data_IF_459498465286
#
_entry.id   IF_459498465286
#
_cell.length_a   1.000
_cell.length_b   1.000
_cell.length_c   1.000
_cell.angle_alpha   90.00
_cell.angle_beta   90.00
_cell.angle_gamma   90.00
#
_symmetry.space_group_name_H-M   'P 1'
#
loop_
_entity.id
_entity.type
_entity.pdbx_description
1 polymer ?
#
# COMPACT_ATOMS: atom_id res chain seq x y z
N UNK A 1 18.10 17.21 19.61
CA UNK A 1 16.94 17.05 18.71
C UNK A 1 16.74 15.88 18.51
N UNK A 2 15.10 15.41 18.56
CA UNK A 2 14.67 14.11 18.69
C UNK A 2 15.38 13.34 17.48
N UNK A 3 15.03 11.94 17.27
CA UNK A 3 15.28 11.64 15.49
C UNK A 3 14.20 11.22 14.81
N UNK A 4 13.95 11.15 13.95
CA UNK A 4 12.72 10.84 12.96
C UNK A 4 12.28 9.90 14.05
N UNK A 5 12.91 8.43 14.28
CA UNK A 5 12.63 7.01 15.15
C UNK A 5 12.05 7.65 16.23
N UNK A 6 12.76 8.39 17.29
CA UNK A 6 12.47 8.84 18.32
C UNK A 6 10.95 9.22 18.26
N UNK A 7 11.23 10.17 17.38
CA UNK A 7 9.58 11.35 17.15
C UNK A 7 8.33 10.34 16.99
N UNK A 8 8.53 9.42 15.91
CA UNK A 8 7.87 7.77 15.33
C UNK A 8 7.47 7.07 16.81
N UNK A 9 8.31 6.40 17.60
CA UNK A 9 7.97 5.65 18.30
C UNK A 9 7.23 6.90 20.15
N UNK A 10 7.72 7.44 19.95
CA UNK A 10 6.57 8.62 20.91
C UNK A 10 5.39 9.16 20.25
N UNK A 11 5.44 9.15 19.06
CA UNK A 11 3.48 9.20 18.24
C UNK A 11 2.68 8.15 18.60
N UNK A 12 3.23 6.60 18.01
CA UNK A 12 2.85 5.16 18.81
C UNK A 12 2.60 4.73 20.16
N UNK A 13 3.41 5.70 20.29
CA UNK A 13 3.15 5.19 22.22
C UNK A 13 1.82 6.18 22.95
N UNK A 14 1.64 7.18 22.01
CA UNK A 14 1.03 8.48 22.68
C UNK A 14 -0.48 8.53 21.99
N UNK A 15 -0.74 8.47 20.88
CA UNK A 15 -1.47 8.29 19.57
C UNK A 15 -1.95 7.28 19.57
N UNK A 16 -3.86 6.91 19.58
CA UNK A 16 -3.69 5.75 19.12
C UNK A 16 -4.18 5.57 17.73
N UNK A 17 -4.36 6.30 17.37
CA UNK A 17 -4.85 6.25 15.42
C UNK A 17 -3.26 6.11 15.17
N UNK A 18 -2.30 6.17 15.32
CA UNK A 18 -1.18 5.49 14.93
C UNK A 18 -1.22 4.12 14.04
N UNK A 19 -1.88 3.35 15.31
CA UNK A 19 -2.27 1.81 14.72
C UNK A 19 -3.46 1.47 14.11
N UNK A 20 -4.22 2.63 13.40
CA UNK A 20 -5.34 2.26 12.83
C UNK A 20 -4.99 1.71 11.44
N UNK A 21 -3.72 2.55 10.50
CA UNK A 21 -3.10 1.17 9.60
C UNK A 21 -2.91 0.14 10.26
N UNK A 22 -2.07 -0.20 10.75
CA UNK A 22 -1.40 -1.71 11.31
C UNK A 22 -2.49 -2.19 11.22
N UNK A 23 -3.50 -1.95 12.15
CA UNK A 23 -4.70 -3.25 12.58
C UNK A 23 -5.48 -2.91 11.32
N UNK A 24 -5.94 -2.52 10.22
CA UNK A 24 -6.80 -2.82 9.20
C UNK A 24 -5.21 -3.65 8.37
N UNK A 25 -4.67 -3.82 8.44
CA UNK A 25 -3.58 -4.44 7.73
C UNK A 25 -2.99 -5.80 7.93
N UNK A 26 -3.47 -6.00 9.46
CA UNK A 26 -3.68 -7.56 10.09
C UNK A 26 -2.63 -7.47 11.21
N UNK A 27 -1.72 -5.97 11.48
CA UNK A 27 -1.72 -6.07 12.94
C UNK A 27 -2.97 -6.49 14.28
N UNK A 28 -2.70 -7.24 15.20
CA UNK A 28 -3.61 -7.94 16.19
C UNK A 28 -3.70 -6.79 17.20
N UNK A 29 -4.90 -6.18 17.72
CA UNK A 29 -5.00 -5.01 18.53
C UNK A 29 -4.32 -5.72 20.38
N UNK A 30 -4.41 -7.08 20.15
CA UNK A 30 -3.41 -7.37 21.72
C UNK A 30 -2.24 -7.16 21.45
N UNK A 31 -1.54 -7.50 20.60
CA UNK A 31 -0.19 -6.56 19.88
C UNK A 31 0.27 -5.75 20.06
N UNK A 32 -0.90 -4.89 20.02
CA UNK A 32 -0.68 -3.13 19.42
C UNK A 32 -0.79 -2.84 21.24
N UNK A 33 -1.56 -3.28 21.97
CA UNK A 33 -1.93 -2.86 23.18
C UNK A 33 -0.72 -3.75 24.23
N UNK A 34 -0.36 -4.49 24.15
CA UNK A 34 1.09 -5.18 24.60
C UNK A 34 2.16 -3.95 24.41
N UNK A 35 2.35 -3.73 23.73
CA UNK A 35 3.65 -2.83 23.26
C UNK A 35 3.29 -1.24 23.50
N UNK A 36 2.31 -1.26 22.98
CA UNK A 36 2.34 0.69 23.57
C UNK A 36 2.68 1.57 24.39
N UNK A 37 2.52 0.71 25.68
CA UNK A 37 2.67 1.55 26.91
C UNK A 37 4.04 0.98 26.99
N UNK A 38 4.99 0.20 26.47
CA UNK A 38 6.25 0.06 26.79
C UNK A 38 7.53 1.16 25.45
N UNK A 39 6.84 1.40 24.29
CA UNK A 39 7.53 2.02 23.37
C UNK A 39 8.09 3.35 24.25
N UNK A 40 9.97 2.90 24.35
CA UNK A 40 10.57 3.64 24.51
C UNK A 40 11.57 3.94 23.37
N UNK A 41 12.09 3.14 23.20
CA UNK A 41 13.27 3.11 22.38
C UNK A 41 13.14 2.28 21.28
N UNK A 42 14.22 2.25 20.01
CA UNK A 42 14.06 1.33 18.89
C UNK A 42 13.78 -0.64 19.74
N UNK A 43 14.73 -0.68 20.33
CA UNK A 43 15.00 -2.20 20.81
C UNK A 43 14.07 -2.82 21.37
N UNK A 44 12.93 -2.02 22.17
CA UNK A 44 11.64 -2.40 22.66
C UNK A 44 10.73 -2.64 21.15
N UNK A 45 10.58 -1.94 20.00
CA UNK A 45 10.31 -1.83 18.93
C UNK A 45 10.42 -3.30 18.32
N UNK A 46 11.70 -3.28 18.06
CA UNK A 46 12.43 -4.32 16.83
C UNK A 46 12.23 -5.53 17.74
N UNK A 47 12.30 -5.47 18.79
CA UNK A 47 12.48 -7.32 19.54
C UNK A 47 10.93 -7.56 19.83
N UNK A 48 9.97 -6.57 20.53
CA UNK A 48 8.52 -6.86 20.22
C UNK A 48 7.55 -7.72 18.66
N UNK A 49 8.19 -6.95 17.84
CA UNK A 49 7.81 -7.34 16.22
C UNK A 49 8.41 -8.38 15.69
N UNK A 50 10.36 -8.38 16.25
CA UNK A 50 10.29 -9.70 15.73
C UNK A 50 9.74 -10.86 16.35
N UNK A 51 9.69 -10.95 17.83
CA UNK A 51 8.53 -12.33 18.89
C UNK A 51 7.62 -12.55 18.07
N UNK A 52 7.07 -11.28 17.56
CA UNK A 52 5.36 -11.49 16.76
C UNK A 52 5.75 -12.52 15.78
N UNK A 53 6.88 -11.73 14.85
CA UNK A 53 7.01 -12.10 13.40
C UNK A 53 7.41 -14.38 13.58
N UNK A 54 8.21 -13.92 14.72
CA UNK A 54 8.93 -15.57 14.93
C UNK A 54 7.79 -16.51 15.26
N UNK A 55 6.77 -16.21 16.19
CA UNK A 55 5.65 -16.89 16.89
C UNK A 55 4.80 -17.57 15.47
N UNK A 56 4.48 -16.19 14.91
CA UNK A 56 4.05 -16.62 13.99
C UNK A 56 4.28 -17.31 12.39
N UNK A 57 5.33 -17.57 12.90
CA UNK A 57 6.32 -17.81 11.52
C UNK A 57 6.26 -19.85 12.16
N UNK A 58 6.63 -19.96 13.57
CA UNK A 58 6.60 -21.12 13.84
C UNK A 58 5.17 -21.51 14.52
N UNK A 59 4.10 -21.21 14.26
CA UNK A 59 2.20 -21.22 13.74
C UNK A 59 2.05 -22.02 12.64
N UNK A 60 2.62 -21.14 11.54
CA UNK A 60 2.41 -21.45 10.18
C UNK A 60 3.45 -22.33 10.00
N UNK A 61 4.34 -22.80 10.20
CA UNK A 61 5.18 -24.49 10.27
C UNK A 61 4.35 -25.85 10.90
N UNK A 62 3.87 -25.13 12.31
CA UNK A 62 2.77 -26.11 12.81
C UNK A 62 1.73 -26.68 12.10
N UNK A 63 0.72 -25.42 11.16
CA UNK A 63 -0.43 -25.93 10.70
C UNK A 63 0.27 -26.44 9.57
N UNK A 64 1.41 -26.31 8.68
CA UNK A 64 1.79 -26.67 7.47
C UNK A 64 2.06 -28.14 7.63
N UNK A 65 2.48 -28.63 8.64
CA UNK A 65 2.90 -30.17 9.51
C UNK A 65 1.77 -30.88 9.47
N UNK A 66 0.56 -30.21 9.76
CA UNK A 66 -0.90 -30.91 10.36
C UNK A 66 -1.66 -30.89 8.71
N UNK A 67 -1.22 -30.22 7.56
CA UNK A 67 -1.73 -29.96 6.34
C UNK A 67 -2.63 -28.60 6.25
N UNK A 68 -2.78 -28.31 7.26
CA UNK A 68 -3.66 -26.77 6.97
C UNK A 68 -2.90 -25.76 6.39
N UNK A 69 -3.01 -26.16 5.33
CA UNK A 69 -2.81 -25.18 4.39
C UNK A 69 -2.57 -23.93 4.23
N UNK A 70 -4.19 -23.36 4.40
CA UNK A 70 -4.68 -21.81 3.88
C UNK A 70 -4.07 -21.28 5.58
N UNK A 71 -4.00 -21.67 6.98
CA UNK A 71 -3.95 -21.37 8.14
C UNK A 71 -2.29 -21.38 8.08
N UNK A 72 -1.52 -21.87 7.26
CA UNK A 72 -0.32 -21.77 7.41
C UNK A 72 -0.02 -20.45 6.29
N UNK A 73 -0.48 -20.54 5.12
CA UNK A 73 -0.09 -19.49 4.35
C UNK A 73 -0.85 -18.27 5.28
N UNK A 74 -2.10 -17.74 6.01
CA UNK A 74 -1.56 -16.36 6.48
C UNK A 74 -1.25 -16.39 7.41
N UNK A 75 -0.27 -17.33 8.35
CA UNK A 75 0.33 -16.99 9.17
C UNK A 75 2.18 -16.85 8.78
N UNK A 76 2.28 -17.29 8.21
CA UNK A 76 3.21 -16.73 7.32
C UNK A 76 3.33 -15.25 6.22
N UNK A 77 1.89 -14.93 6.32
CA UNK A 77 1.94 -13.57 5.66
C UNK A 77 1.85 -12.38 6.72
N UNK A 78 0.93 -13.01 8.23
CA UNK A 78 0.82 -12.21 9.03
C UNK A 78 2.73 -11.84 9.71
N UNK A 79 3.23 -13.20 9.85
CA UNK A 79 4.90 -13.23 10.11
C UNK A 79 5.57 -12.17 9.19
N UNK A 80 5.33 -12.07 7.94
CA UNK A 80 5.94 -11.09 7.09
C UNK A 80 5.28 -9.73 7.57
N UNK A 81 4.06 -9.65 7.42
CA UNK A 81 3.60 -8.32 7.74
C UNK A 81 4.57 -7.46 9.38
N UNK A 82 4.87 -8.36 10.48
CA UNK A 82 5.31 -7.72 11.61
C UNK A 82 6.81 -7.40 11.48
N UNK A 83 7.79 -8.32 10.25
CA UNK A 83 9.31 -7.76 9.52
C UNK A 83 9.04 -7.08 9.27
N UNK A 84 7.95 -6.41 8.37
CA UNK A 84 8.13 -5.40 7.80
C UNK A 84 7.60 -3.98 8.34
N UNK A 85 7.09 -4.05 9.51
CA UNK A 85 6.74 -3.02 10.97
C UNK A 85 8.49 -3.01 11.46
N UNK A 86 8.89 -4.26 11.69
CA UNK A 86 10.60 -3.68 11.71
C UNK A 86 11.40 -3.29 10.78
N UNK A 87 11.37 -3.32 9.50
CA UNK A 87 11.60 -2.39 8.51
C UNK A 87 11.16 -1.36 8.28
N UNK A 88 10.21 -0.97 8.81
CA UNK A 88 9.25 0.46 8.79
C UNK A 88 9.54 1.50 9.17
N UNK A 89 10.10 1.29 10.65
CA UNK A 89 10.16 2.11 11.52
C UNK A 89 11.82 2.44 11.00
N UNK A 90 12.50 2.22 10.72
CA UNK A 90 13.93 2.90 9.60
C UNK A 90 13.54 3.53 8.56
N UNK A 91 13.64 5.51 8.75
CA UNK A 91 13.04 6.28 7.25
C UNK A 91 14.08 6.11 6.14
N UNK A 92 15.43 5.77 6.61
CA UNK A 92 16.91 5.78 5.91
C UNK A 92 17.12 3.91 5.18
N UNK A 93 17.50 4.00 4.27
CA UNK A 93 18.21 2.54 3.88
C UNK A 93 19.62 2.69 4.87
N UNK A 94 19.97 1.31 5.55
CA UNK A 94 20.61 0.89 6.70
C UNK A 94 20.63 -0.65 6.19
N UNK A 95 21.81 -1.32 7.13
CA UNK A 95 21.91 -2.47 7.24
C UNK A 95 20.73 -3.55 8.24
N UNK A 96 19.79 -2.73 9.15
CA UNK A 96 18.96 -2.84 10.02
C UNK A 96 17.46 -2.70 8.97
N UNK A 97 17.57 -1.88 8.16
CA UNK A 97 16.10 -1.80 7.39
C UNK A 97 16.65 -2.83 6.33
N UNK A 98 17.34 -3.34 5.74
CA UNK A 98 17.85 -4.46 4.91
C UNK A 98 17.72 -5.44 5.42
N UNK A 99 18.20 -6.03 6.33
CA UNK A 99 18.02 -7.23 7.05
C UNK A 99 16.21 -7.47 7.83
N UNK A 100 15.62 -6.62 8.22
CA UNK A 100 14.66 -6.97 8.48
C UNK A 100 13.51 -7.27 7.68
N UNK A 101 13.76 -6.48 6.05
CA UNK A 101 13.10 -6.90 5.68
C UNK A 101 13.52 -7.34 3.89
N UNK A 102 13.94 -8.47 4.58
CA UNK A 102 15.02 -9.77 3.98
C UNK A 102 14.28 -10.57 4.46
N UNK A 103 13.99 -10.64 5.74
CA UNK A 103 12.98 -11.91 6.40
C UNK A 103 11.29 -11.57 6.39
N UNK A 104 11.30 -10.32 5.80
CA UNK A 104 9.67 -10.12 5.37
C UNK A 104 9.42 -10.92 4.11
N UNK A 105 10.65 -10.67 3.31
CA UNK A 105 10.48 -11.37 1.77
C UNK A 105 10.26 -12.47 2.04
N UNK A 106 11.35 -13.38 3.14
CA UNK A 106 11.51 -14.42 3.29
C UNK A 106 10.52 -15.16 3.82
N UNK A 107 9.44 -14.71 4.60
CA UNK A 107 8.02 -15.00 5.14
C UNK A 107 6.82 -15.03 3.97
N UNK A 108 6.97 -14.48 3.26
CA UNK A 108 5.62 -13.80 2.49
C UNK A 108 6.27 -14.94 0.80
N UNK A 109 7.51 -15.25 0.90
CA UNK A 109 7.56 -16.02 -0.19
C UNK A 109 7.18 -17.44 0.05
N UNK A 110 7.29 -17.94 1.55
CA UNK A 110 6.93 -19.04 2.06
C UNK A 110 5.67 -19.32 2.01
N UNK A 111 4.66 -18.37 2.17
CA UNK A 111 3.30 -18.44 2.12
C UNK A 111 2.64 -18.26 0.59
N UNK A 112 3.65 -18.00 -0.09
CA UNK A 112 3.34 -18.10 -1.92
C UNK A 112 3.51 -19.20 -2.09
N UNK A 113 4.93 -19.98 -1.59
CA UNK A 113 4.94 -21.23 -2.08
C UNK A 113 3.83 -22.58 -1.56
N UNK A 114 3.52 -21.85 -0.61
CA UNK A 114 2.37 -23.15 -0.36
C UNK A 114 0.77 -22.86 -0.72
N UNK A 115 0.78 -21.62 -1.31
CA UNK A 115 -0.22 -21.04 -1.40
C UNK A 115 -1.09 -21.82 -3.25
N UNK A 116 -2.51 -22.34 -3.44
CA UNK A 116 -3.24 -22.31 -4.78
C UNK A 116 -2.89 -21.31 -5.54
N UNK A 117 -2.52 -20.61 -5.06
CA UNK A 117 -2.55 -19.01 -6.16
C UNK A 117 -1.18 -19.01 -6.73
N UNK A 118 -1.15 -19.25 -7.77
CA UNK A 118 -0.20 -18.91 -8.93
C UNK A 118 0.18 -17.50 -8.78
N UNK A 119 1.40 -17.22 -7.84
CA UNK A 119 1.67 -16.13 -7.64
C UNK A 119 2.96 -16.43 -8.39
N UNK A 120 3.43 -14.68 -9.55
CA UNK A 120 4.95 -14.01 -10.24
C UNK A 120 5.45 -13.51 -9.54
N UNK A 121 6.91 -13.61 -8.81
CA UNK A 121 7.51 -12.52 -8.76
C UNK A 121 8.08 -11.68 -10.06
N UNK A 122 7.87 -10.28 -10.05
CA UNK A 122 8.32 -9.30 -11.80
C UNK A 122 9.22 -8.18 -11.52
N UNK A 123 9.33 -8.16 -12.52
CA UNK A 123 10.37 -6.43 -12.26
C UNK A 123 10.46 -5.53 -13.49
N UNK A 124 10.04 -4.37 -13.13
CA UNK A 124 10.15 -3.26 -14.34
C UNK A 124 11.33 -2.71 -13.89
N UNK A 125 12.13 -1.67 -15.43
CA UNK A 125 12.88 -1.03 -14.85
C UNK A 125 12.33 0.65 -14.83
N UNK A 126 12.79 1.53 -13.83
CA UNK A 126 12.73 2.84 -13.47
C UNK A 126 13.96 3.68 -13.60
N UNK A 127 14.57 4.22 -14.44
CA UNK A 127 15.53 5.10 -14.42
C UNK A 127 16.95 4.71 -13.76
N UNK A 128 16.82 3.73 -14.56
CA UNK A 128 17.92 2.50 -14.36
C UNK A 128 18.06 1.74 -12.79
N UNK A 129 16.78 1.87 -12.40
CA UNK A 129 16.71 0.82 -11.22
C UNK A 129 15.36 -0.02 -11.24
N UNK A 130 16.23 -1.30 -10.65
CA UNK A 130 14.82 -2.63 -10.57
C UNK A 130 13.65 -2.12 -9.57
N UNK A 131 12.65 -1.85 -10.08
CA UNK A 131 11.18 -1.74 -9.45
C UNK A 131 10.61 -3.34 -9.39
N UNK A 132 10.48 -3.75 -8.34
CA UNK A 132 9.80 -4.92 -7.95
C UNK A 132 8.56 -5.38 -7.79
N UNK A 133 7.72 -6.30 -8.17
CA UNK A 133 6.65 -6.45 -8.27
C UNK A 133 5.81 -7.69 -8.30
N UNK A 134 4.66 -8.10 -8.18
CA UNK A 134 4.02 -9.41 -7.65
C UNK A 134 3.02 -9.25 -8.63
N UNK A 135 2.63 -10.64 -9.00
CA UNK A 135 1.08 -10.86 -9.57
C UNK A 135 0.96 -11.95 -9.34
N UNK A 136 -0.19 -11.71 -9.25
CA UNK A 136 -1.33 -12.85 -8.70
C UNK A 136 -2.36 -13.32 -9.92
N UNK A 137 -2.42 -14.53 -9.67
CA UNK A 137 -3.52 -15.43 -10.96
C UNK A 137 -4.30 -16.19 -10.31
N UNK A 138 -5.83 -15.94 -10.35
CA UNK A 138 -7.11 -16.92 -10.29
C UNK A 138 -6.87 -17.54 -11.48
N UNK A 139 -7.88 -18.82 -11.53
CA UNK A 139 -8.14 -19.79 -12.61
C UNK A 139 -8.65 -18.80 -13.66
N UNK A 140 -9.88 -18.05 -13.33
CA UNK A 140 -10.65 -18.12 -14.22
C UNK A 140 -10.87 -15.97 -13.96
N UNK A 141 -9.93 -15.40 -15.00
CA UNK A 141 -9.90 -13.97 -14.53
C UNK A 141 -11.13 -13.33 -14.76
N UNK A 142 -11.78 -12.19 -13.91
CA UNK A 142 -12.48 -11.29 -14.89
C UNK A 142 -12.26 -9.91 -15.01
N UNK A 143 -10.99 -9.68 -14.12
CA UNK A 143 -10.19 -8.17 -14.56
C UNK A 143 -8.87 -8.49 -13.93
N UNK A 144 -8.18 -7.40 -14.40
CA UNK A 144 -6.47 -7.09 -13.78
C UNK A 144 -6.62 -6.03 -13.06
N UNK A 145 -6.51 -5.69 -11.72
CA UNK A 145 -6.52 -4.81 -10.99
C UNK A 145 -4.47 -4.75 -10.49
N UNK A 146 -4.35 -2.95 -11.27
CA UNK A 146 -3.28 -2.77 -10.17
C UNK A 146 -3.19 -1.85 -9.09
N UNK A 147 -3.03 -2.56 -7.79
CA UNK A 147 -2.82 -1.53 -6.67
C UNK A 147 -1.67 -1.03 -6.66
N UNK A 148 -2.15 0.19 -6.86
CA UNK A 148 -1.23 1.80 -6.82
C UNK A 148 -0.73 1.96 -4.93
N UNK A 149 0.08 1.82 -4.63
CA UNK A 149 0.63 1.66 -3.01
C UNK A 149 0.59 2.96 -2.66
N UNK A 150 -0.09 3.56 -1.48
CA UNK A 150 0.17 4.67 -0.64
C UNK A 150 1.92 4.78 -0.82
N UNK A 151 2.42 6.25 -0.85
CA UNK A 151 4.22 6.21 -0.46
C UNK A 151 4.55 6.03 0.93
N UNK A 152 5.50 5.54 1.40
CA UNK A 152 5.32 5.20 2.59
C UNK A 152 5.20 3.93 3.28
N UNK A 153 4.71 3.17 2.07
CA UNK A 153 4.16 1.85 2.29
C UNK A 153 4.86 0.23 1.33
N UNK A 154 4.89 -0.69 1.57
CA UNK A 154 5.36 -1.75 0.74
C UNK A 154 4.44 -2.66 0.47
N UNK A 155 3.97 -3.16 -0.94
CA UNK A 155 3.34 -4.29 -1.92
C UNK A 155 3.15 -5.35 -0.43
N UNK A 156 4.27 -6.20 0.51
CA UNK A 156 4.24 -6.62 1.75
C UNK A 156 2.80 -6.02 2.72
N UNK A 157 2.87 -4.66 2.97
CA UNK A 157 2.22 -4.43 4.09
C UNK A 157 0.53 -4.72 3.42
N UNK A 158 0.24 -4.63 2.09
CA UNK A 158 -0.95 -4.47 0.87
C UNK A 158 -1.45 -6.10 0.76
N UNK A 159 -0.90 -6.73 1.29
CA UNK A 159 -1.45 -8.12 1.01
C UNK A 159 -2.96 -8.60 1.22
N UNK A 160 -3.41 -8.17 2.19
CA UNK A 160 -5.05 -8.44 2.09
C UNK A 160 -5.67 -7.92 0.87
N UNK A 161 -5.00 -7.23 0.25
CA UNK A 161 -5.78 -6.18 -1.04
C UNK A 161 -5.85 -7.21 -1.82
N UNK A 162 -4.54 -7.63 -1.99
CA UNK A 162 -4.58 -8.60 -3.34
C UNK A 162 -5.36 -9.74 -2.93
N UNK A 163 -5.32 -10.53 -1.56
CA UNK A 163 -6.15 -11.64 -1.59
C UNK A 163 -7.76 -11.42 -1.89
N UNK A 164 -7.78 -9.94 -1.18
CA UNK A 164 -9.59 -9.77 -1.43
C UNK A 164 -10.12 -9.85 -2.33
N UNK A 165 -9.45 -9.65 -4.00
CA UNK A 165 -9.33 -9.11 -5.28
C UNK A 165 -9.20 -10.77 -5.79
N UNK A 166 -8.34 -10.90 -5.28
CA UNK A 166 -7.86 -12.58 -6.00
C UNK A 166 -8.89 -13.65 -5.98
N UNK A 167 -9.92 -13.74 -4.73
CA UNK A 167 -10.71 -14.79 -4.13
C UNK A 167 -11.59 -14.15 -4.79
N UNK A 168 -12.46 -12.82 -5.85
CA UNK A 168 -12.98 -12.45 -6.40
C UNK A 168 -12.78 -13.01 -8.05
N UNK A 169 -12.06 -13.47 -8.08
CA UNK A 169 -11.29 -13.73 -9.62
C UNK A 169 -10.52 -12.70 -10.47
N UNK A 170 -9.99 -11.55 -9.63
CA UNK A 170 -9.02 -10.20 -10.39
C UNK A 170 -7.65 -10.88 -10.42
N UNK A 171 -7.19 -11.02 -11.77
CA UNK A 171 -5.57 -10.51 -11.11
C UNK A 171 -5.32 -9.49 -10.72
N UNK A 172 -4.43 -9.47 -9.76
CA UNK A 172 -3.86 -8.42 -8.83
C UNK A 172 -2.13 -8.56 -9.21
N UNK A 173 -1.97 -6.94 -9.82
CA UNK A 173 -0.60 -6.16 -9.92
C UNK A 173 -0.30 -5.51 -9.01
N UNK A 174 1.10 -5.76 -8.08
CA UNK A 174 1.74 -5.04 -6.60
C UNK A 174 2.84 -4.49 -7.22
N UNK A 175 2.99 -3.44 -7.17
CA UNK A 175 5.02 -2.94 -7.21
C UNK A 175 4.61 -2.35 -6.30
N UNK A 176 6.35 -2.09 -5.77
CA UNK A 176 7.12 -1.37 -5.50
C UNK A 176 7.55 -0.28 -5.58
N UNK A 177 6.93 0.95 -6.16
CA UNK A 177 7.60 2.18 -6.82
C UNK A 177 8.43 2.83 -6.39
N UNK A 178 9.08 3.83 -6.96
CA UNK A 178 10.21 4.98 -6.48
C UNK A 178 9.52 5.67 -4.72
N UNK A 179 10.52 5.35 -4.12
CA UNK A 179 10.41 5.15 -3.12
C UNK A 179 9.85 4.36 -1.56
N UNK A 180 9.45 3.49 -2.25
CA UNK A 180 8.55 2.36 -1.59
C UNK A 180 9.22 1.26 -1.17
N UNK A 181 8.73 0.24 -0.35
CA UNK A 181 9.09 -0.89 0.10
C UNK A 181 10.81 -1.98 -0.72
N UNK A 182 10.27 -2.75 -1.50
CA UNK A 182 11.86 -3.47 -1.62
C UNK A 182 12.30 -2.63 -2.98
N UNK A 183 11.60 -2.01 -3.64
CA UNK A 183 12.62 -0.95 -4.57
C UNK A 183 13.67 0.35 -3.79
N UNK A 184 12.91 0.95 -2.96
CA UNK A 184 13.24 1.84 -2.12
C UNK A 184 15.04 1.03 -1.00
N UNK A 185 14.42 0.27 -0.69
CA UNK A 185 15.26 -0.73 -0.05
C UNK A 185 16.41 -1.45 -0.22
N UNK A 186 16.33 -1.66 -1.46
CA UNK A 186 17.65 -2.39 -2.16
C UNK A 186 18.26 -1.51 -3.17
N UNK A 187 17.56 -1.00 -3.91
CA UNK A 187 18.00 -0.25 -4.90
C UNK A 187 18.27 1.17 -4.61
N UNK A 188 17.51 2.17 -3.19
CA UNK A 188 17.46 3.39 -3.07
C UNK A 188 17.03 4.69 -4.36
N UNK A 189 15.99 3.81 -5.01
CA UNK A 189 15.62 4.79 -5.86
C UNK A 189 14.42 5.51 -5.03
N UNK A 190 14.98 7.13 -4.77
CA UNK A 190 13.96 7.73 -4.22
C UNK A 190 12.46 8.49 -5.34
N UNK A 191 11.28 8.81 -4.66
CA UNK A 191 10.67 9.46 -5.51
C UNK A 191 11.03 10.75 -6.21
N UNK A 192 10.21 11.09 -7.40
CA UNK A 192 10.00 12.11 -7.86
C UNK A 192 8.91 12.33 -8.48
N UNK A 193 8.28 13.28 -8.81
CA UNK A 193 6.64 13.10 -9.74
C UNK A 193 7.12 12.49 -10.59
N UNK A 194 8.28 13.13 -11.73
CA UNK A 194 8.31 12.23 -13.34
C UNK A 194 8.85 10.75 -12.90
N UNK A 195 9.46 10.18 -12.28
CA UNK A 195 9.67 8.99 -11.56
C UNK A 195 8.48 7.99 -11.50
N UNK A 196 7.44 8.77 -10.65
CA UNK A 196 6.51 7.58 -10.63
C UNK A 196 5.22 8.08 -11.98
N UNK A 197 5.22 9.00 -12.76
CA UNK A 197 4.48 9.29 -14.16
C UNK A 197 5.43 8.14 -15.22
N UNK A 198 6.41 8.00 -15.27
CA UNK A 198 7.41 6.78 -15.66
C UNK A 198 6.73 5.73 -15.26
N UNK A 199 6.65 5.11 -13.84
CA UNK A 199 6.55 3.86 -13.07
C UNK A 199 4.80 3.63 -13.47
N UNK A 200 4.14 4.58 -13.06
CA UNK A 200 2.61 4.37 -13.36
C UNK A 200 2.61 3.82 -14.84
N UNK A 201 3.00 4.84 -15.84
CA UNK A 201 2.82 4.24 -16.95
C UNK A 201 3.13 2.72 -17.71
N UNK A 202 4.80 2.51 -17.26
CA UNK A 202 5.14 1.00 -17.20
C UNK A 202 4.47 0.24 -16.55
N UNK A 203 4.10 0.31 -15.68
CA UNK A 203 3.52 -0.79 -14.89
C UNK A 203 1.92 -1.04 -15.74
N UNK A 204 0.98 -0.15 -16.15
CA UNK A 204 0.16 -0.14 -17.04
C UNK A 204 0.61 -1.11 -18.40
N UNK A 205 1.61 -0.35 -18.90
CA UNK A 205 1.98 -1.31 -20.24
C UNK A 205 2.11 -2.44 -20.08
N UNK A 206 3.05 -2.92 -18.92
CA UNK A 206 3.21 -4.14 -18.37
C UNK A 206 1.85 -4.84 -18.38
N UNK A 207 0.98 -4.62 -17.86
CA UNK A 207 -0.42 -5.21 -17.32
C UNK A 207 -0.97 -5.64 -18.46
N UNK A 208 -1.15 -5.15 -19.50
CA UNK A 208 -1.74 -4.41 -20.73
C UNK A 208 -0.95 -5.91 -21.95
N UNK A 209 0.52 -5.84 -21.64
CA UNK A 209 1.11 -6.12 -22.73
C UNK A 209 0.86 -8.01 -22.17
N UNK A 210 0.91 -8.16 -20.91
CA UNK A 210 0.44 -9.63 -20.45
C UNK A 210 -0.78 -10.32 -20.10
N UNK A 211 -1.65 -9.06 -20.46
CA UNK A 211 -3.12 -9.62 -20.18
C UNK A 211 -3.81 -8.28 -21.20
N UNK A 212 -3.79 -8.87 -22.20
CA UNK A 212 -4.45 -7.63 -23.39
C UNK A 212 -6.19 -7.95 -23.17
N UNK A 213 -6.31 -8.84 -23.45
CA UNK A 213 -8.01 -9.12 -23.48
C UNK A 213 -8.78 -9.20 -22.05
N UNK A 214 -7.86 -8.71 -21.06
CA UNK A 214 -8.20 -8.43 -19.67
C UNK A 214 -8.51 -6.92 -19.41
N UNK A 215 -9.79 -6.56 -18.72
CA UNK A 215 -10.35 -5.00 -18.67
C UNK A 215 -9.10 -5.28 -17.19
N UNK A 216 -8.81 -3.94 -17.47
CA UNK A 216 -7.54 -3.53 -16.63
C UNK A 216 -8.38 -2.03 -15.76
N UNK A 217 -7.66 -2.48 -14.56
CA UNK A 217 -8.65 -1.58 -13.22
C UNK A 217 -7.23 -0.72 -12.52
N UNK A 218 -7.83 0.20 -12.06
CA UNK A 218 -7.15 0.87 -10.98
C UNK A 218 -7.39 1.17 -9.85
N UNK A 219 -6.46 0.64 -8.42
CA UNK A 219 -7.10 0.73 -7.13
C UNK A 219 -6.26 1.31 -6.11
N UNK A 220 -5.75 2.64 -5.78
CA UNK A 220 -5.02 3.58 -5.14
C UNK A 220 -5.80 3.82 -3.83
N UNK A 221 -4.96 3.95 -2.81
CA UNK A 221 -4.93 4.51 -1.70
C UNK A 221 -4.05 5.65 -1.23
N UNK A 222 -4.44 6.78 -0.67
CA UNK A 222 -3.67 8.20 -0.63
C UNK A 222 -2.85 8.64 -1.95
N UNK A 223 -1.33 8.68 -1.79
CA UNK A 223 -0.82 9.21 -2.80
C UNK A 223 -1.06 7.91 -3.98
N UNK A 224 -1.43 7.14 -3.82
CA UNK A 224 -1.53 6.25 -4.95
C UNK A 224 -2.80 5.99 -5.04
N UNK A 225 -3.74 7.05 -4.69
CA UNK A 225 -5.29 6.75 -5.42
C UNK A 225 -4.84 7.92 -6.67
N UNK A 226 -3.76 9.61 -5.97
CA UNK A 226 -3.94 10.25 -7.01
C UNK A 226 -3.01 10.04 -8.36
N UNK A 227 -2.45 8.55 -7.88
CA UNK A 227 -1.78 8.03 -9.29
C UNK A 227 -2.31 7.23 -10.11
N UNK A 228 -3.40 6.74 -9.21
CA UNK A 228 -4.52 5.94 -9.72
C UNK A 228 -6.02 6.88 -10.83
N UNK A 229 -6.03 8.08 -10.04
CA UNK A 229 -6.80 9.23 -11.03
C UNK A 229 -5.16 9.49 -11.92
N UNK A 230 -4.34 9.61 -12.13
CA UNK A 230 -3.50 9.90 -13.12
C UNK A 230 -3.41 8.93 -14.30
N UNK A 231 -3.78 7.46 -13.44
CA UNK A 231 -3.20 6.08 -14.63
C UNK A 231 -4.48 5.95 -15.44
N UNK A 232 -5.83 6.69 -14.86
CA UNK A 232 -7.12 6.44 -15.43
C UNK A 232 -6.99 7.62 -16.52
N UNK A 233 -6.03 8.46 -17.10
CA UNK A 233 -6.15 9.12 -18.46
C UNK A 233 -5.49 7.79 -19.22
N UNK A 234 -4.98 7.10 -18.87
CA UNK A 234 -4.20 5.74 -20.62
C UNK A 234 -5.25 5.19 -20.97
N UNK A 235 -5.71 5.20 -22.13
CA UNK A 235 -7.09 4.53 -22.99
C UNK A 235 -6.88 2.92 -22.63
N UNK A 236 -5.83 2.47 -22.39
CA UNK A 236 -5.42 1.22 -21.84
C UNK A 236 -6.50 0.44 -20.26
N UNK A 237 -6.63 1.79 -19.53
CA UNK A 237 -7.04 1.71 -18.32
C UNK A 237 -8.56 1.82 -18.71
N UNK A 238 -9.80 0.62 -18.02
CA UNK A 238 -11.29 0.48 -18.00
C UNK A 238 -11.52 2.23 -17.18
N UNK A 239 -11.42 1.46 -15.86
CA UNK A 239 -11.86 1.91 -14.60
C UNK A 239 -10.52 2.42 -13.82
N UNK A 240 -10.85 3.19 -12.87
CA UNK A 240 -9.85 3.36 -11.55
C UNK A 240 -11.06 3.75 -10.29
N UNK A 241 -10.33 3.45 -8.70
CA UNK A 241 -11.00 3.55 -7.68
C UNK A 241 -10.05 4.59 -6.81
N UNK A 242 -10.22 5.62 -6.33
CA UNK A 242 -9.55 6.40 -5.57
C UNK A 242 -9.89 6.58 -3.92
N UNK A 243 -9.40 6.29 -3.65
CA UNK A 243 -9.19 5.83 -1.66
C UNK A 243 -8.63 7.43 -1.27
N UNK A 244 -9.17 8.11 -0.45
CA UNK A 244 -8.95 9.33 0.05
C UNK A 244 -7.71 10.10 -0.97
N UNK A 245 -7.66 10.47 -2.32
CA UNK A 245 -6.77 10.89 -2.93
C UNK A 245 -6.00 11.63 -2.02
N UNK A 246 -4.33 11.91 -2.17
CA UNK A 246 -3.77 12.90 -1.60
C UNK A 246 -3.12 13.88 -2.72
N UNK A 247 -3.80 15.25 -2.30
CA UNK A 247 -3.82 16.44 -3.08
C UNK A 247 -3.39 17.95 -2.64
N UNK A 248 -1.79 18.22 -3.66
CA UNK A 248 -1.57 19.19 -2.91
C UNK A 248 -2.17 20.66 -2.21
N UNK A 249 -1.95 20.59 -0.71
CA UNK A 249 -2.91 21.97 -0.86
C UNK A 249 -2.43 22.74 0.50
N UNK A 250 -2.16 23.80 0.73
CA UNK A 250 -1.84 24.66 1.30
C UNK A 250 -2.37 24.65 3.01
N UNK A 251 -1.46 24.55 4.18
CA UNK A 251 -2.22 24.70 5.07
C UNK A 251 -2.26 23.43 6.05
N UNK A 252 -1.80 22.02 5.46
CA UNK A 252 -1.63 21.24 5.68
C UNK A 252 -0.53 20.31 7.06
N UNK A 253 -1.22 20.48 8.06
CA UNK A 253 0.05 20.25 9.18
C UNK A 253 -0.12 18.51 9.81
N UNK A 254 0.55 18.04 8.72
CA UNK A 254 1.36 16.63 8.90
C UNK A 254 2.47 16.53 10.18
N UNK A 255 2.17 15.00 10.81
CA UNK A 255 3.06 14.95 11.85
C UNK A 255 4.33 15.20 11.53
N UNK A 256 4.91 15.97 12.42
CA UNK A 256 7.00 15.78 12.32
C UNK A 256 7.31 15.38 11.44
N UNK A 257 7.22 13.58 12.11
CA UNK A 257 7.50 12.35 11.85
C UNK A 257 7.42 11.50 10.57
N UNK A 258 6.30 12.07 10.07
CA UNK A 258 5.82 11.57 8.44
C UNK A 258 6.52 12.43 7.41
N UNK A 259 6.57 13.79 7.70
CA UNK A 259 6.89 14.97 7.08
C UNK A 259 8.73 14.14 6.80
N UNK A 260 9.72 13.70 7.98
CA UNK A 260 10.80 13.61 7.46
C UNK A 260 10.71 12.31 7.28
N UNK A 261 9.74 11.53 7.26
CA UNK A 261 10.26 9.87 6.59
C UNK A 261 9.47 10.37 4.99
N UNK A 262 8.64 10.91 4.57
CA UNK A 262 9.07 11.61 3.49
C UNK A 262 10.00 11.67 2.45
N UNK A 263 10.21 13.02 3.45
CA UNK A 263 12.04 13.64 2.83
C UNK A 263 13.21 12.18 2.89
N UNK A 264 12.95 11.73 3.78
CA UNK A 264 13.95 10.33 3.35
C UNK A 264 14.11 9.52 1.99
N UNK A 265 12.30 9.08 1.61
CA UNK A 265 12.07 8.59 0.28
C UNK A 265 12.04 9.43 -1.22
N UNK A 266 12.09 10.87 -0.78
CA UNK A 266 11.77 12.01 -1.72
C UNK A 266 12.79 12.34 -2.39
N UNK A 267 13.39 12.54 -3.73
CA UNK A 267 14.25 12.93 -3.96
C UNK A 267 14.49 14.30 -4.06
N UNK A 268 14.85 15.32 -3.26
CA UNK A 268 13.99 16.81 -3.09
C UNK A 268 12.97 17.08 -2.83
N UNK A 269 12.73 18.41 -2.17
CA UNK A 269 11.73 19.05 -1.98
C UNK A 269 10.40 18.75 -2.80
N UNK A 270 10.82 18.88 -4.08
CA UNK A 270 9.51 18.32 -4.95
C UNK A 270 8.35 17.66 -4.53
N UNK A 271 7.00 17.93 -5.29
CA UNK A 271 5.77 17.44 -5.19
C UNK A 271 6.19 16.10 -5.95
N UNK A 272 5.31 14.65 -5.22
CA UNK A 272 5.88 13.72 -5.70
C UNK A 272 4.29 13.71 -6.46
N UNK A 273 2.94 14.30 -5.90
CA UNK A 273 2.06 13.93 -6.69
C UNK A 273 1.47 14.16 -7.88
N UNK A 274 0.72 13.54 -8.71
CA UNK A 274 0.30 14.27 -10.14
C UNK A 274 -0.44 15.84 -9.92
N UNK A 275 0.17 16.52 -11.15
CA UNK A 275 -1.03 17.98 -11.30
C UNK A 275 -2.00 17.31 -11.91
N UNK A 276 -3.33 16.82 -10.70
CA UNK A 276 -4.62 16.29 -11.17
C UNK A 276 -5.67 17.68 -11.79
N UNK A 277 -5.20 19.15 -11.81
CA UNK A 277 -6.08 19.81 -12.40
C UNK A 277 -5.40 19.71 -14.14
N UNK A 278 -4.54 19.58 -14.26
CA UNK A 278 -3.96 19.90 -15.38
C UNK A 278 -4.70 18.11 -16.28
N UNK A 279 -5.11 17.12 -15.59
CA UNK A 279 -4.79 15.88 -16.30
C UNK A 279 -6.14 16.15 -17.13
N UNK A 280 -6.60 15.76 -18.38
CA UNK A 280 -7.38 15.55 -19.02
C UNK A 280 -8.30 13.77 -18.89
N UNK A 281 -8.85 13.73 -17.95
CA UNK A 281 -9.75 12.91 -17.85
C UNK A 281 -10.39 11.93 -18.02
N UNK A 282 -10.94 10.77 -18.57
CA UNK A 282 -11.79 10.49 -19.25
C UNK A 282 -12.56 8.91 -19.00
N UNK A 283 -11.97 7.94 -18.29
CA UNK A 283 -12.56 7.30 -17.57
C UNK A 283 -13.46 7.32 -16.54
N UNK A 284 -14.38 6.37 -16.13
CA UNK A 284 -14.99 6.31 -14.64
C UNK A 284 -14.21 6.43 -13.99
N UNK A 285 -14.59 7.10 -12.74
CA UNK A 285 -13.94 6.69 -11.48
C UNK A 285 -14.36 6.93 -10.28
N UNK A 286 -14.63 5.74 -9.28
CA UNK A 286 -15.25 5.66 -8.05
C UNK A 286 -14.27 5.97 -6.90
N UNK A 287 -14.74 7.56 -6.27
CA UNK A 287 -13.68 8.33 -5.43
C UNK A 287 -14.68 7.46 -4.04
N UNK A 288 -13.59 7.48 -3.19
CA UNK A 288 -13.87 7.11 -1.71
C UNK A 288 -13.37 8.14 -0.79
N UNK A 289 -14.18 8.96 0.35
CA UNK A 289 -13.07 9.68 1.41
C UNK A 289 -14.12 9.75 2.41
N UNK A 290 -13.07 10.13 3.99
CA UNK A 290 -13.48 9.99 5.45
C UNK A 290 -13.45 11.59 5.47
N UNK A 291 -14.69 11.87 6.02
CA UNK A 291 -14.88 13.35 6.49
C UNK A 291 -14.28 13.92 7.69
N UNK A 292 -13.41 12.98 8.16
CA UNK A 292 -12.48 13.93 9.38
C UNK A 292 -10.93 13.09 8.71
N UNK A 293 -10.81 13.43 7.63
CA UNK A 293 -9.24 13.51 6.58
C UNK A 293 -8.94 14.58 7.20
N UNK A 294 -7.08 14.62 8.07
CA UNK A 294 -6.65 15.72 8.11
C UNK A 294 -5.84 15.97 7.35
N UNK A 295 -5.63 14.79 5.98
CA UNK A 295 -4.40 15.45 5.01
C UNK A 295 -4.94 15.75 3.71
N UNK A 296 -6.32 15.45 3.57
CA UNK A 296 -6.69 16.51 2.52
C UNK A 296 -8.76 16.90 2.88
N UNK A 297 -9.04 17.68 2.93
CA UNK A 297 -10.31 18.31 3.35
C UNK A 297 -11.26 18.09 2.64
N UNK A 298 -12.59 17.36 2.89
CA UNK A 298 -13.69 17.32 1.94
C UNK A 298 -13.84 18.46 1.03
N UNK A 299 -13.96 19.45 0.81
CA UNK A 299 -13.82 20.96 -0.09
C UNK A 299 -12.42 20.57 -1.08
N UNK A 300 -11.55 20.45 -0.55
CA UNK A 300 -10.55 20.05 -1.91
C UNK A 300 -11.12 18.59 -2.59
N UNK A 301 -11.52 17.61 -2.05
CA UNK A 301 -12.14 16.45 -2.54
C UNK A 301 -13.65 16.84 -3.22
N UNK A 302 -14.12 17.89 -2.94
CA UNK A 302 -15.39 17.41 -3.88
C UNK A 302 -14.60 18.63 -5.07
N UNK A 303 -14.40 19.23 -4.44
CA UNK A 303 -13.61 20.39 -5.96
C UNK A 303 -13.00 19.51 -6.97
N UNK A 304 -12.46 18.39 -6.65
CA UNK A 304 -11.93 17.06 -7.92
C UNK A 304 -13.07 16.21 -8.41
N UNK A 305 -13.64 15.81 -7.25
CA UNK A 305 -15.10 15.43 -8.09
C UNK A 305 -15.99 16.09 -9.13
N UNK A 306 -15.99 17.22 -8.39
CA UNK A 306 -17.07 18.07 -9.42
C UNK A 306 -16.36 18.14 -11.03
N UNK A 307 -14.76 18.05 -11.37
CA UNK A 307 -14.31 17.78 -12.60
C UNK A 307 -14.26 16.45 -12.99
N UNK A 308 -14.00 15.62 -12.35
CA UNK A 308 -14.21 14.17 -12.90
C UNK A 308 -15.58 14.18 -13.90
N UNK A 309 -14.97 13.08 -15.40
CA UNK A 309 -16.35 12.61 -16.19
C UNK A 309 -17.29 12.30 -15.68
N UNK A 310 -18.72 12.30 -16.37
CA UNK A 310 -19.75 12.05 -15.92
C UNK A 310 -20.28 10.75 -15.52
N UNK A 311 -19.22 10.05 -15.60
CA UNK A 311 -19.83 8.30 -15.26
C UNK A 311 -18.20 8.26 -13.85
N UNK A 312 -19.07 8.91 -12.85
CA UNK A 312 -18.15 8.97 -11.61
C UNK A 312 -19.30 8.64 -10.84
N UNK A 313 -18.85 7.94 -9.60
CA UNK A 313 -19.44 7.52 -7.87
C UNK A 313 -18.75 7.85 -6.81
N UNK A 314 -19.14 8.41 -5.82
CA UNK A 314 -18.41 9.18 -4.40
C UNK A 314 -19.01 8.49 -3.74
N UNK A 315 -18.36 8.38 -2.58
CA UNK A 315 -18.95 8.03 -1.03
C UNK A 315 -17.98 8.51 -0.12
N UNK A 316 -18.82 9.40 0.99
CA UNK A 316 -17.96 9.73 1.80
C UNK A 316 -18.81 8.67 3.29
N UNK A 317 -17.56 8.53 4.37
CA UNK A 317 -17.70 8.10 5.29
C UNK A 317 -17.18 8.86 6.36
N UNK A 318 -18.50 9.38 7.18
CA UNK A 318 -18.27 10.83 8.21
C UNK A 318 -18.00 10.06 8.97
N UNK A 319 -17.36 9.07 9.49
CA UNK A 319 -16.58 8.82 10.72
C UNK A 319 -14.77 8.23 10.74
N UNK A 320 -14.95 8.32 9.08
CA UNK A 320 -13.58 7.76 8.97
C UNK A 320 -12.35 9.00 8.84
N UNK A 321 -11.03 8.71 8.63
CA UNK A 321 -10.32 9.47 8.76
C UNK A 321 -9.64 8.97 7.24
N UNK A 322 -8.14 10.00 6.80
CA UNK A 322 -7.36 9.04 5.80
C UNK A 322 -7.38 7.82 5.48
N UNK A 323 -7.44 7.58 4.36
CA UNK A 323 -7.37 6.49 3.86
C UNK A 323 -8.77 5.65 4.00
N UNK A 324 -9.72 6.45 4.91
CA UNK A 324 -11.04 5.10 5.28
C UNK A 324 -11.08 4.19 5.80
N UNK A 325 -9.67 3.42 6.93
CA UNK A 325 -9.14 2.14 7.57
C UNK A 325 -9.81 1.66 7.45
N UNK A 326 -10.94 1.97 8.73
CA UNK A 326 -12.24 0.44 8.75
C UNK A 326 -13.20 0.38 8.01
N UNK A 327 -13.01 1.17 6.90
CA UNK A 327 -13.72 0.77 5.66
C UNK A 327 -12.72 0.27 4.81
N UNK A 328 -11.66 0.04 4.15
CA UNK A 328 -11.48 -0.43 3.51
C UNK A 328 -11.72 -2.18 3.13
N UNK A 329 -12.17 -2.90 4.02
CA UNK A 329 -12.31 -4.05 3.08
C UNK A 329 -14.02 -3.99 2.54
N UNK A 330 -14.83 -2.97 3.11
CA UNK A 330 -16.50 -2.63 2.58
C UNK A 330 -15.67 -1.95 0.84
N UNK A 331 -15.14 -0.81 0.90
CA UNK A 331 -14.53 -0.16 -0.12
C UNK A 331 -14.11 -1.51 -1.22
N UNK A 332 -13.36 -2.43 -1.00
CA UNK A 332 -12.81 -3.08 -2.22
C UNK A 332 -13.65 -4.32 -2.65
N UNK A 333 -14.50 -4.33 -1.55
CA UNK A 333 -15.69 -4.93 -2.13
C UNK A 333 -17.07 -4.25 -3.10
N UNK A 334 -17.50 -2.73 -2.72
CA UNK A 334 -17.76 -2.22 -3.53
C UNK A 334 -17.35 -1.75 -4.70
N UNK A 335 -15.63 -1.89 -4.87
CA UNK A 335 -14.89 -1.28 -6.19
C UNK A 335 -15.14 -2.55 -6.69
N UNK A 336 -14.71 -3.67 -6.33
CA UNK A 336 -15.38 -5.16 -7.33
C UNK A 336 -16.50 -5.20 -8.00
N UNK A 337 -17.94 -4.99 -7.31
CA UNK A 337 -18.88 -4.81 -8.30
C UNK A 337 -18.37 -3.46 -8.74
N UNK A 338 -18.70 -2.90 -9.13
CA UNK A 338 -18.82 -1.68 -9.47
C UNK A 338 -17.80 -1.49 -10.94
N UNK A 339 -16.49 -2.57 -11.05
CA UNK A 339 -15.86 -2.47 -11.76
C UNK A 339 -16.18 -3.96 -12.54
N UNK A 340 -17.35 -4.63 -12.12
CA UNK A 340 -18.16 -5.55 -13.26
C UNK A 340 -19.27 -5.03 -13.72
N UNK A 341 -19.84 -3.86 -13.16
CA UNK A 341 -20.84 -3.11 -13.87
C UNK A 341 -20.43 -2.40 -15.25
#
# INVERSE_FOLDING_TARGET
MKTTIQKTLMTARLFSGFWDRWSVHGVEDHVVSEIRPQLGNLEVWTDHFNKSGQLNENLAHSFYEKHLVNEAEYYYRLSALYYNLNQWIYPKQNDDKTYWFQKCLISIRKADAISSIDTRYVSIEISNHTCFGRVRLPANPVGCIIIVNPIDSSKEELFKYEMDFIRQNFITISFDGPGQGETYTFQGLKATQKRWMDFTDTVIEYAWSFFPDIPLYLFGTSSGASWAIYGSCNPKVTKAVAVSPAIRSEGIDLPAYFIERMNSVIEDKETILPNLHQLNIHKPIFMFHGALDVMTSSKTIYNLYDRLPSDKKFLEYEGEGHCCNYKLEKIRKLSMMWYLE
#
